data_IF_991863004712
#
_entry.id   IF_991863004712
#
_cell.length_a   1.000
_cell.length_b   1.000
_cell.length_c   1.000
_cell.angle_alpha   90.00
_cell.angle_beta   90.00
_cell.angle_gamma   90.00
#
_symmetry.space_group_name_H-M   'P 1'
#
loop_
_entity.id
_entity.type
_entity.pdbx_description
1 polymer ?
#
# COMPACT_ATOMS: atom_id res chain seq x y z
N UNK A 1 -5.95 -2.97 -8.54
CA UNK A 1 -6.93 -2.61 -9.01
C UNK A 1 -7.43 -1.74 -8.82
N UNK A 2 -7.21 -0.52 -7.84
CA UNK A 2 -7.38 0.83 -7.67
C UNK A 2 -6.73 1.85 -8.80
N UNK A 3 -5.82 1.76 -8.89
CA UNK A 3 -4.75 2.08 -9.96
C UNK A 3 -5.41 1.62 -11.30
N UNK A 4 -5.67 0.78 -11.93
CA UNK A 4 -6.04 0.42 -13.08
C UNK A 4 -7.60 1.28 -13.36
N UNK A 5 -8.45 1.54 -12.43
CA UNK A 5 -9.30 2.31 -12.12
C UNK A 5 -8.84 3.65 -12.72
N UNK A 6 -8.03 4.09 -11.64
CA UNK A 6 -7.95 5.79 -11.49
C UNK A 6 -7.03 5.95 -13.19
N UNK A 7 -6.45 4.70 -13.95
CA UNK A 7 -5.94 5.20 -14.96
C UNK A 7 -6.77 5.12 -16.03
N UNK A 8 -7.46 4.18 -16.09
CA UNK A 8 -8.65 4.10 -17.38
C UNK A 8 -9.39 5.70 -17.29
N UNK A 9 -9.77 6.08 -15.85
CA UNK A 9 -10.20 7.49 -15.99
C UNK A 9 -9.36 8.83 -15.80
N UNK A 10 -8.15 8.51 -16.07
CA UNK A 10 -7.64 9.54 -16.29
C UNK A 10 -7.37 10.56 -15.15
N UNK A 11 -7.39 10.16 -14.07
CA UNK A 11 -7.29 10.70 -12.75
C UNK A 11 -5.94 10.53 -12.22
N UNK A 12 -5.49 9.86 -12.33
CA UNK A 12 -3.68 8.93 -11.71
C UNK A 12 -2.24 10.25 -12.05
N UNK A 13 -2.11 10.33 -11.27
CA UNK A 13 -0.57 11.04 -11.37
C UNK A 13 0.01 10.02 -12.78
N UNK A 14 0.09 8.69 -12.73
CA UNK A 14 0.71 8.25 -13.81
C UNK A 14 0.14 9.04 -15.48
N UNK A 15 -1.45 8.48 -15.15
CA UNK A 15 -1.77 9.26 -16.76
C UNK A 15 -1.28 10.77 -16.80
N UNK A 16 -1.05 11.27 -15.66
CA UNK A 16 -1.09 12.62 -15.82
C UNK A 16 0.67 13.29 -16.26
N UNK A 17 1.00 12.46 -15.83
CA UNK A 17 2.61 12.41 -16.16
C UNK A 17 2.79 12.01 -17.72
N UNK A 18 2.36 10.74 -18.11
CA UNK A 18 2.25 10.28 -19.82
C UNK A 18 1.48 11.34 -20.82
N UNK A 19 0.96 12.06 -19.78
CA UNK A 19 -0.49 12.77 -20.84
C UNK A 19 0.72 13.90 -21.00
N UNK A 20 1.72 14.96 -19.82
CA UNK A 20 2.44 15.95 -20.33
C UNK A 20 3.53 15.16 -21.19
N UNK A 21 4.05 14.04 -21.29
CA UNK A 21 5.03 13.38 -22.29
C UNK A 21 4.75 12.97 -23.77
N UNK A 22 3.15 13.64 -23.66
CA UNK A 22 2.92 13.23 -25.02
C UNK A 22 2.23 12.04 -25.86
N UNK A 23 3.16 10.88 -25.00
CA UNK A 23 3.24 9.57 -25.59
C UNK A 23 3.74 8.62 -24.38
N UNK A 24 3.16 7.28 -24.62
CA UNK A 24 3.26 6.00 -23.78
C UNK A 24 4.17 5.51 -24.21
N UNK A 25 5.35 5.19 -23.72
CA UNK A 25 6.60 3.98 -24.67
C UNK A 25 6.05 3.09 -24.54
N UNK A 26 6.43 1.74 -25.36
CA UNK A 26 5.74 0.63 -25.58
C UNK A 26 6.64 0.40 -26.07
N UNK A 27 7.00 -1.25 -26.44
CA UNK A 27 7.60 -2.11 -26.90
C UNK A 27 6.79 -3.22 -27.48
N UNK A 28 6.24 -2.80 -28.62
CA UNK A 28 5.01 -3.47 -29.24
C UNK A 28 5.38 -3.89 -31.17
N UNK A 29 4.44 -4.83 -31.63
CA UNK A 29 4.26 -4.95 -33.08
C UNK A 29 2.81 -4.47 -33.73
N UNK A 30 2.94 -4.32 -34.53
CA UNK A 30 1.39 -3.95 -35.30
C UNK A 30 1.31 -5.52 -35.96
N UNK A 31 0.06 -5.93 -36.79
CA UNK A 31 -0.46 -6.65 -37.60
C UNK A 31 0.42 -7.25 -38.52
N UNK A 32 1.22 -5.83 -39.12
CA UNK A 32 2.18 -6.17 -40.77
C UNK A 32 3.75 -6.27 -39.64
N UNK A 33 4.02 -6.16 -38.77
CA UNK A 33 5.32 -6.65 -37.98
C UNK A 33 6.09 -5.77 -37.95
N UNK A 34 5.44 -4.29 -38.25
CA UNK A 34 6.34 -3.09 -37.57
C UNK A 34 6.33 -2.90 -36.07
N UNK A 35 7.30 -2.47 -35.38
CA UNK A 35 7.76 -1.94 -34.63
C UNK A 35 6.92 -0.95 -34.28
N UNK A 36 5.70 -0.67 -33.10
CA UNK A 36 5.98 0.23 -32.41
C UNK A 36 6.23 0.79 -30.92
N UNK A 37 6.42 1.72 -31.12
CA UNK A 37 7.43 2.55 -30.01
C UNK A 37 6.71 3.22 -28.94
N UNK A 38 5.33 4.16 -29.36
CA UNK A 38 4.97 4.43 -28.85
C UNK A 38 3.30 4.91 -28.76
N UNK A 39 2.18 4.88 -28.50
CA UNK A 39 1.23 5.20 -28.05
C UNK A 39 0.33 6.39 -27.48
N UNK A 40 -1.05 6.92 -28.15
CA UNK A 40 -1.31 8.00 -27.37
C UNK A 40 -1.64 7.49 -25.85
N UNK A 41 -1.64 8.62 -24.78
CA UNK A 41 -1.86 7.85 -23.52
C UNK A 41 -3.45 7.69 -23.47
N UNK A 42 -4.22 8.02 -24.11
CA UNK A 42 -5.56 7.76 -23.95
C UNK A 42 -5.81 6.19 -24.05
N UNK A 43 -5.75 6.21 -25.40
CA UNK A 43 -5.66 4.74 -26.39
C UNK A 43 -5.32 3.65 -25.49
N UNK A 44 -3.69 3.74 -24.78
CA UNK A 44 -3.05 3.09 -23.92
C UNK A 44 -3.82 2.48 -22.95
N UNK A 45 -4.02 3.72 -22.06
CA UNK A 45 -5.14 3.34 -20.51
C UNK A 45 -6.29 2.95 -20.48
N UNK A 46 -6.57 3.38 -21.26
CA UNK A 46 -8.29 2.72 -21.92
C UNK A 46 -8.17 1.26 -22.20
N UNK A 47 -7.54 1.06 -22.86
CA UNK A 47 -6.76 -0.56 -23.06
C UNK A 47 -6.79 -1.48 -22.10
N UNK A 48 -5.72 -0.82 -21.22
CA UNK A 48 -4.77 -1.52 -20.17
C UNK A 48 -5.62 -1.78 -18.94
N UNK A 49 -6.00 0.11 -18.55
CA UNK A 49 -6.75 -0.17 -16.83
C UNK A 49 -7.89 -0.76 -16.80
N UNK A 50 -8.62 -0.22 -16.06
CA UNK A 50 -9.75 -0.66 -15.46
C UNK A 50 -10.00 -2.16 -14.92
N UNK A 51 -11.33 -2.14 -14.95
CA UNK A 51 -11.61 -3.80 -14.45
C UNK A 51 -11.49 -5.17 -15.26
N UNK A 52 -11.36 -5.27 -16.57
CA UNK A 52 -11.67 -5.60 -17.36
C UNK A 52 -10.33 -5.28 -18.04
N UNK A 53 -9.76 -4.59 -18.06
CA UNK A 53 -8.19 -4.26 -18.70
C UNK A 53 -6.89 -5.98 -18.58
N UNK A 54 -5.47 -5.10 -18.63
CA UNK A 54 -4.92 -5.89 -18.56
C UNK A 54 -3.96 -6.23 -16.96
N UNK A 55 -4.69 -7.40 -16.33
CA UNK A 55 -4.25 -7.33 -14.89
C UNK A 55 -3.03 -7.30 -14.46
N UNK A 56 -1.98 -7.87 -15.67
CA UNK A 56 -0.41 -8.20 -15.18
C UNK A 56 0.79 -6.48 -15.59
N UNK A 57 -0.53 -5.62 -16.26
CA UNK A 57 0.38 -4.47 -16.03
C UNK A 57 0.07 -3.82 -14.75
N UNK A 58 -0.69 -3.86 -13.81
CA UNK A 58 -1.39 -3.54 -12.23
C UNK A 58 -1.16 -4.76 -11.20
N UNK A 59 -0.20 -5.50 -11.34
CA UNK A 59 0.58 -6.32 -10.66
C UNK A 59 2.07 -5.99 -9.87
N UNK A 60 1.76 -6.04 -8.60
CA UNK A 60 2.69 -5.37 -7.76
C UNK A 60 3.24 -6.92 -6.59
N UNK A 61 4.57 -6.53 -6.53
CA UNK A 61 5.26 -7.75 -5.67
C UNK A 61 4.65 -7.35 -3.99
N UNK A 62 4.52 -8.11 -3.40
CA UNK A 62 3.92 -7.84 -2.12
C UNK A 62 5.01 -7.82 -1.30
N UNK A 63 6.22 -7.60 -1.78
CA UNK A 63 7.52 -7.59 -0.84
C UNK A 63 7.49 -6.01 -0.11
N UNK A 64 7.65 -6.15 1.38
CA UNK A 64 7.80 -4.93 2.53
C UNK A 64 8.37 -5.43 3.54
N UNK A 65 8.94 -4.27 4.03
CA UNK A 65 9.71 -4.29 5.47
C UNK A 65 9.41 -3.09 5.72
N UNK A 66 8.72 -3.59 6.77
CA UNK A 66 8.40 -2.44 8.42
C UNK A 66 8.57 -3.03 9.44
N UNK A 67 8.31 -1.46 10.28
CA UNK A 67 8.43 -1.35 11.73
C UNK A 67 6.65 -1.97 12.38
N UNK A 68 6.62 -2.89 12.07
CA UNK A 68 5.19 -3.62 12.83
C UNK A 68 4.52 -3.06 14.59
N UNK A 69 5.74 -3.07 14.94
CA UNK A 69 5.20 -2.55 16.52
C UNK A 69 6.90 -2.27 17.28
N UNK A 70 6.73 -1.73 17.96
CA UNK A 70 8.14 -0.92 19.04
C UNK A 70 7.14 -0.68 20.30
N UNK A 71 7.42 -1.51 21.48
CA UNK A 71 7.38 -1.61 23.02
C UNK A 71 8.47 -0.76 23.36
N UNK A 72 8.32 -0.18 24.31
CA UNK A 72 8.89 0.65 25.75
C UNK A 72 8.24 0.32 27.08
N UNK A 73 9.17 -0.12 28.21
CA UNK A 73 8.14 0.21 29.59
C UNK A 73 8.85 -0.44 30.51
N UNK A 74 8.35 0.82 31.81
CA UNK A 74 9.40 0.87 32.50
C UNK A 74 8.15 0.34 33.96
N UNK A 75 9.06 -0.27 34.76
CA UNK A 75 8.25 -0.67 36.02
C UNK A 75 9.13 -0.54 37.27
N UNK A 76 8.43 0.72 38.09
CA UNK A 76 8.78 0.73 39.27
C UNK A 76 8.46 -0.37 40.36
N UNK A 77 9.60 -1.05 41.09
CA UNK A 77 9.08 -1.73 42.30
C UNK A 77 8.81 -1.11 43.91
N UNK A 78 7.66 -0.54 43.97
CA UNK A 78 6.88 -0.39 45.16
C UNK A 78 7.22 -1.36 46.52
N UNK A 79 8.15 -1.25 47.50
CA UNK A 79 8.06 -2.21 48.69
C UNK A 79 7.33 -2.05 49.36
N UNK A 80 6.82 -0.52 49.64
CA UNK A 80 6.38 -0.06 50.94
C UNK A 80 5.17 0.50 51.06
N UNK A 81 4.40 0.67 49.93
CA UNK A 81 3.14 0.92 49.48
C UNK A 81 1.64 0.47 49.20
N UNK A 82 0.50 0.99 49.99
CA UNK A 82 -0.57 0.38 48.92
C UNK A 82 -0.58 0.02 48.24
N UNK A 83 -0.05 0.46 46.57
CA UNK A 83 0.68 0.04 45.52
C UNK A 83 1.64 -0.72 45.31
N UNK A 84 1.91 -2.12 45.16
CA UNK A 84 2.18 -2.95 45.06
C UNK A 84 3.48 -2.86 43.71
N UNK A 85 3.39 -2.64 42.33
CA UNK A 85 4.04 -2.13 41.43
C UNK A 85 2.82 -0.95 40.40
N UNK A 86 3.61 -0.04 39.69
CA UNK A 86 3.28 0.89 38.93
C UNK A 86 4.40 0.44 37.68
N UNK A 87 3.26 0.36 36.73
CA UNK A 87 4.34 -0.24 35.37
C UNK A 87 3.61 1.22 33.96
N UNK A 88 4.87 2.10 33.33
CA UNK A 88 4.01 2.58 32.55
C UNK A 88 4.92 1.87 31.36
N UNK A 89 3.91 1.96 29.66
CA UNK A 89 4.63 1.90 28.88
C UNK A 89 4.12 2.30 27.60
N UNK A 90 4.77 2.60 26.37
CA UNK A 90 4.19 3.19 25.18
C UNK A 90 4.44 2.57 24.21
N UNK A 91 3.67 2.34 23.19
CA UNK A 91 3.23 0.97 22.31
C UNK A 91 3.29 1.69 21.14
N UNK A 92 3.82 1.48 19.95
CA UNK A 92 3.70 2.17 18.85
C UNK A 92 3.51 0.87 17.76
N UNK A 93 2.52 1.51 16.70
CA UNK A 93 2.47 0.33 15.83
C UNK A 93 2.19 0.77 14.33
N UNK A 94 2.52 -0.07 13.11
CA UNK A 94 3.19 0.50 11.98
C UNK A 94 3.20 2.15 11.84
N UNK A 95 4.83 2.11 12.53
CA UNK A 95 5.38 3.32 12.46
C UNK A 95 5.70 4.04 11.29
N UNK A 96 6.17 2.95 10.38
CA UNK A 96 6.98 3.45 9.20
C UNK A 96 7.63 2.01 8.48
N UNK A 97 7.48 2.00 7.05
CA UNK A 97 8.02 1.24 5.90
C UNK A 97 9.64 1.52 5.72
N UNK A 98 10.57 0.69 5.69
CA UNK A 98 11.75 0.53 5.40
C UNK A 98 11.78 0.85 4.10
N UNK A 99 10.95 -0.71 3.27
CA UNK A 99 10.85 -0.88 2.14
C UNK A 99 9.27 -1.40 1.50
N UNK A 100 9.10 -0.67 0.65
CA UNK A 100 7.27 -0.99 0.04
C UNK A 100 7.80 -1.12 -1.65
N UNK A 101 7.37 -2.20 -2.40
CA UNK A 101 7.40 -2.21 -3.87
C UNK A 101 6.39 -2.14 -4.25
N UNK A 102 5.18 -2.19 -3.92
CA UNK A 102 3.66 -1.67 -4.55
C UNK A 102 3.25 -0.60 -4.04
N UNK A 103 2.60 0.53 -4.50
CA UNK A 103 2.36 1.65 -4.31
C UNK A 103 1.66 1.98 -3.04
N UNK A 104 0.69 1.26 -3.10
CA UNK A 104 0.02 0.70 -0.97
C UNK A 104 0.59 -0.22 -0.37
N UNK A 105 -0.19 -0.53 0.71
CA UNK A 105 0.28 -1.70 1.66
C UNK A 105 -0.21 -3.02 1.53
N UNK A 106 1.23 -3.98 0.99
CA UNK A 106 -0.04 -5.26 0.29
C UNK A 106 -0.40 -6.17 1.52
N UNK A 107 0.27 -6.10 2.74
CA UNK A 107 -1.13 -6.28 3.88
C UNK A 107 -2.34 -5.99 3.81
N UNK A 108 -2.91 -5.11 3.33
CA UNK A 108 -4.08 -4.87 3.46
C UNK A 108 -5.04 -6.01 2.31
N UNK A 109 -6.08 -6.38 2.60
CA UNK A 109 -6.87 -7.39 2.02
C UNK A 109 -8.38 -6.93 1.78
N UNK A 110 -9.16 -6.90 0.86
CA UNK A 110 -10.42 -6.16 0.38
C UNK A 110 -11.30 -6.93 1.28
N UNK A 111 -11.04 -8.76 1.48
CA UNK A 111 -12.11 -9.61 1.73
C UNK A 111 -11.23 -10.53 2.79
N UNK A 112 -11.75 -11.08 3.87
CA UNK A 112 -11.59 -12.59 5.01
C UNK A 112 -11.75 -13.70 3.88
N UNK A 113 -12.16 -13.85 2.89
CA UNK A 113 -11.42 -14.83 1.40
C UNK A 113 -10.42 -15.20 0.78
N UNK A 114 -9.99 -16.33 0.51
CA UNK A 114 -8.84 -16.61 0.11
C UNK A 114 -9.50 -16.05 -1.81
N UNK A 115 -9.89 -15.66 -2.21
CA UNK A 115 -10.10 -15.74 -3.57
C UNK A 115 -10.26 -14.28 -4.13
N UNK A 116 -9.99 -13.33 -3.13
CA UNK A 116 -9.52 -11.92 -3.19
C UNK A 116 -8.38 -11.30 -2.75
N UNK A 117 -7.37 -12.29 -2.07
CA UNK A 117 -6.49 -11.56 -1.31
C UNK A 117 -5.17 -11.18 -2.49
N UNK A 118 -4.61 -10.25 -1.86
CA UNK A 118 -3.87 -9.47 -2.49
C UNK A 118 -4.67 -8.15 -4.13
N UNK A 119 -6.29 -8.39 -3.61
CA UNK A 119 -6.36 -6.96 -4.75
C UNK A 119 -6.65 -6.53 -3.81
N UNK A 120 -6.05 -5.03 -4.35
CA UNK A 120 -6.39 -3.95 -4.02
C UNK A 120 -7.51 -3.09 -4.64
N UNK A 121 -8.47 -2.70 -3.94
CA UNK A 121 -9.61 -1.88 -4.72
C UNK A 121 -10.02 -1.12 -3.39
N UNK A 122 -9.71 0.19 -3.86
CA UNK A 122 -10.05 1.57 -2.48
C UNK A 122 -9.51 1.46 -1.17
N UNK A 123 -9.34 -0.08 -1.01
CA UNK A 123 -8.91 -0.17 0.27
C UNK A 123 -7.89 1.35 0.97
N UNK A 124 -8.50 1.41 2.63
CA UNK A 124 -8.14 2.48 3.49
C UNK A 124 -7.00 1.86 3.38
N UNK A 125 -5.84 3.37 3.92
CA UNK A 125 -4.46 3.27 4.23
C UNK A 125 -4.32 3.00 5.79
N UNK A 126 -3.33 2.40 5.53
CA UNK A 126 -2.43 1.50 7.13
C UNK A 126 -2.69 3.31 8.18
N UNK A 127 -3.54 2.72 9.23
CA UNK A 127 -3.15 3.88 10.42
C UNK A 127 -2.12 3.26 11.14
N UNK A 128 -1.18 4.67 11.26
CA UNK A 128 -0.39 4.70 12.40
C UNK A 128 -1.03 5.06 13.93
N UNK A 129 -0.32 4.20 14.81
CA UNK A 129 -0.84 4.13 16.09
C UNK A 129 0.26 4.46 17.23
N UNK A 130 -0.14 4.97 18.04
CA UNK A 130 0.79 5.34 19.21
C UNK A 130 0.06 5.30 20.36
N UNK A 131 0.25 4.52 21.20
CA UNK A 131 -0.27 4.64 22.75
C UNK A 131 0.54 4.97 23.95
N UNK A 132 -0.16 4.84 25.17
CA UNK A 132 0.03 5.03 26.21
C UNK A 132 -0.63 3.96 27.19
N UNK A 133 -0.12 3.01 27.84
CA UNK A 133 -0.33 1.93 28.93
C UNK A 133 0.22 2.66 30.56
N UNK A 134 -0.79 2.82 31.39
CA UNK A 134 -0.58 3.01 33.08
C UNK A 134 -1.34 1.64 33.75
N UNK A 135 -0.39 0.84 34.09
CA UNK A 135 -0.69 -0.11 34.78
C UNK A 135 -0.44 -0.11 36.15
N UNK A 136 -1.49 -0.28 37.47
CA UNK A 136 -1.07 -0.41 38.89
C UNK A 136 -1.39 -1.33 39.29
N UNK A 137 -0.97 -1.95 40.29
CA UNK A 137 -1.52 -2.79 41.05
C UNK A 137 -0.88 -3.20 42.49
N UNK A 138 -2.62 -3.48 43.14
CA UNK A 138 -2.50 -3.21 44.90
C UNK A 138 -1.88 -4.59 45.52
#
# INVERSE_FOLDING_TARGET
MTQAIMDYYGVSKETGDARNAGSVKVNGVDQSGNAVTSVKPIDWYQTIGGRGGVGEAYMYSATTVRLREFSLGYTWPLKNSFIKSLRLAATARNLFFFYKKAPYDPEITMSTSNQFAGIDVFNQPVTRNIGVNLSVKF
#
